data_IF_459173149042
#
_entry.id   IF_459173149042
#
_cell.length_a   1.000
_cell.length_b   1.000
_cell.length_c   1.000
_cell.angle_alpha   90.00
_cell.angle_beta   90.00
_cell.angle_gamma   90.00
#
_symmetry.space_group_name_H-M   'P 1'
#
loop_
_entity.id
_entity.type
_entity.pdbx_description
1 polymer ?
#
# COMPACT_ATOMS: atom_id res chain seq x y z
N UNK A 1 24.84 23.60 2.28
CA UNK A 1 23.63 23.30 1.77
C UNK A 1 23.33 22.39 0.54
N UNK A 2 22.59 21.50 0.60
CA UNK A 2 21.63 20.58 -0.26
C UNK A 2 21.66 21.53 -1.64
N UNK A 3 22.08 21.36 -2.78
CA UNK A 3 21.63 21.44 -3.92
C UNK A 3 20.23 21.10 -4.44
N UNK A 4 19.68 22.36 -5.40
CA UNK A 4 18.79 21.56 -5.95
C UNK A 4 18.56 20.30 -6.60
N UNK A 5 19.35 19.71 -6.91
CA UNK A 5 19.64 18.62 -7.55
C UNK A 5 19.92 17.20 -6.47
N UNK A 6 20.55 17.85 -5.19
CA UNK A 6 20.08 16.69 -3.80
C UNK A 6 18.70 16.71 -3.89
N UNK A 7 17.97 17.47 -3.49
CA UNK A 7 16.38 17.30 -3.30
C UNK A 7 15.80 16.86 -4.29
N UNK A 8 15.96 16.85 -5.35
CA UNK A 8 15.29 16.41 -6.49
C UNK A 8 15.56 14.84 -6.23
N UNK A 9 16.90 14.51 -6.28
CA UNK A 9 17.21 13.12 -5.84
C UNK A 9 16.58 12.43 -4.62
N UNK A 10 16.77 13.18 -3.95
CA UNK A 10 16.33 12.27 -2.13
C UNK A 10 14.56 11.89 -3.04
N UNK A 11 14.07 13.08 -3.27
CA UNK A 11 12.17 12.95 -3.74
C UNK A 11 12.00 12.37 -4.75
N UNK A 12 12.69 11.96 -5.73
CA UNK A 12 13.22 10.69 -7.00
C UNK A 12 13.22 9.10 -5.81
N UNK A 13 13.78 9.38 -4.62
CA UNK A 13 14.31 8.01 -4.13
C UNK A 13 13.06 7.79 -3.21
N UNK A 14 12.09 9.06 -2.71
CA UNK A 14 11.01 8.83 -2.48
C UNK A 14 10.07 7.77 -3.09
N UNK A 15 9.89 8.59 -3.93
CA UNK A 15 8.79 8.16 -5.42
C UNK A 15 8.72 6.98 -5.40
N UNK A 16 10.28 6.18 -5.76
CA UNK A 16 10.80 5.01 -6.03
C UNK A 16 10.03 4.03 -4.98
N UNK A 17 10.15 4.50 -3.75
CA UNK A 17 10.43 3.82 -2.57
C UNK A 17 8.57 3.74 -2.29
N UNK A 18 7.95 4.47 -2.52
CA UNK A 18 6.43 4.65 -2.35
C UNK A 18 5.58 3.64 -3.23
N UNK A 19 6.38 3.43 -4.89
CA UNK A 19 5.88 2.45 -5.64
C UNK A 19 6.63 1.38 -5.43
N UNK A 20 7.40 0.92 -5.00
CA UNK A 20 7.96 -0.25 -4.47
C UNK A 20 6.97 -1.04 -3.05
N UNK A 21 6.30 -0.02 -2.38
CA UNK A 21 5.75 -0.11 -0.96
C UNK A 21 4.09 -0.14 -1.94
N UNK A 22 3.76 0.39 -2.83
CA UNK A 22 2.62 0.11 -3.03
C UNK A 22 2.46 -0.95 -3.71
N UNK A 23 3.06 -1.73 -4.56
CA UNK A 23 3.08 -2.90 -5.65
C UNK A 23 2.89 -3.85 -4.39
N UNK A 24 4.13 -4.04 -3.20
CA UNK A 24 3.84 -5.10 -2.28
C UNK A 24 2.95 -4.97 -1.53
N UNK A 25 2.05 -3.95 -1.21
CA UNK A 25 0.75 -3.61 -0.48
C UNK A 25 -0.32 -4.56 -0.94
N UNK A 26 -0.30 -4.12 -2.29
CA UNK A 26 -1.52 -4.77 -3.40
C UNK A 26 -1.11 -6.06 -3.46
N UNK A 27 0.09 -6.88 -3.45
CA UNK A 27 0.38 -8.31 -3.15
C UNK A 27 -0.13 -9.06 -1.59
N UNK A 28 0.19 -8.35 -0.46
CA UNK A 28 -0.19 -8.31 0.81
C UNK A 28 -1.84 -8.09 0.53
N UNK A 29 -2.87 -7.80 0.14
CA UNK A 29 -4.20 -7.86 0.31
C UNK A 29 -4.83 -8.50 -0.67
N UNK A 30 -3.85 -8.86 -2.16
CA UNK A 30 -4.27 -10.07 -2.70
C UNK A 30 -4.13 -11.73 -2.11
N UNK A 31 -2.86 -12.16 -0.89
CA UNK A 31 -2.75 -12.84 -0.24
C UNK A 31 -3.97 -12.77 0.74
N UNK A 32 -4.16 -11.83 1.43
CA UNK A 32 -5.25 -11.66 2.35
C UNK A 32 -6.41 -12.28 2.12
N UNK A 33 -6.48 -11.66 0.97
CA UNK A 33 -8.06 -12.23 -0.06
C UNK A 33 -7.66 -13.46 0.00
N UNK A 34 -7.16 -14.06 -0.55
CA UNK A 34 -6.80 -15.70 -0.69
C UNK A 34 -7.66 -16.53 0.81
N UNK A 35 -6.08 -15.78 2.27
CA UNK A 35 -6.56 -16.28 3.30
C UNK A 35 -7.97 -16.17 3.83
N UNK A 36 -8.72 -15.48 3.28
CA UNK A 36 -10.02 -15.25 3.84
C UNK A 36 -10.89 -15.85 3.09
N UNK A 37 -10.46 -16.29 1.77
CA UNK A 37 -11.48 -17.50 1.12
C UNK A 37 -11.33 -18.16 1.57
N UNK A 38 -10.17 -18.92 2.05
CA UNK A 38 -9.71 -20.07 2.51
C UNK A 38 -10.27 -20.96 3.81
N UNK A 39 -11.01 -19.22 4.65
CA UNK A 39 -11.00 -19.33 5.98
C UNK A 39 -12.34 -19.90 5.80
N UNK A 40 -13.33 -18.99 4.78
CA UNK A 40 -14.73 -19.13 4.03
C UNK A 40 -14.79 -20.57 3.99
N UNK A 41 -13.99 -21.49 3.20
CA UNK A 41 -14.06 -22.61 2.85
C UNK A 41 -14.36 -24.26 3.44
N UNK A 42 -13.20 -23.35 4.79
CA UNK A 42 -13.05 -24.76 5.97
C UNK A 42 -14.10 -24.54 6.95
N UNK A 43 -14.19 -22.84 6.94
CA UNK A 43 -14.68 -22.63 8.20
C UNK A 43 -16.37 -22.48 8.93
N UNK A 44 -17.01 -23.31 7.68
CA UNK A 44 -18.73 -22.67 7.85
C UNK A 44 -19.27 -23.75 9.35
N UNK A 45 -20.36 -22.44 9.73
CA UNK A 45 -20.45 -22.81 10.91
C UNK A 45 -19.27 -22.76 12.08
N UNK A 46 -18.42 -21.92 12.04
CA UNK A 46 -17.27 -21.68 13.54
C UNK A 46 -17.35 -20.44 13.66
N UNK A 47 -17.98 -19.90 14.40
CA UNK A 47 -17.77 -18.69 14.90
C UNK A 47 -16.55 -17.82 15.16
N UNK A 48 -15.86 -18.46 15.47
CA UNK A 48 -13.85 -18.59 15.37
C UNK A 48 -13.56 -17.93 13.84
N UNK A 49 -14.12 -18.54 13.36
CA UNK A 49 -13.49 -18.58 11.98
C UNK A 49 -14.27 -18.06 11.05
N UNK A 50 -15.00 -17.63 11.32
CA UNK A 50 -15.91 -16.00 11.00
C UNK A 50 -15.47 -14.77 11.55
N UNK A 51 -15.26 -14.74 12.71
CA UNK A 51 -14.44 -13.76 13.36
C UNK A 51 -13.12 -13.29 12.69
N UNK A 52 -12.29 -14.88 12.14
CA UNK A 52 -11.18 -14.40 11.61
C UNK A 52 -10.96 -13.99 10.10
N UNK A 53 -12.11 -14.44 9.59
CA UNK A 53 -12.09 -14.21 8.30
C UNK A 53 -12.52 -12.37 8.26
N UNK A 54 -13.39 -11.77 9.26
CA UNK A 54 -13.89 -10.49 9.06
C UNK A 54 -12.22 -9.57 9.92
N UNK A 55 -11.54 -10.12 10.39
CA UNK A 55 -10.12 -9.57 10.63
C UNK A 55 -9.39 -9.40 9.72
N UNK A 56 -9.58 -10.84 8.40
CA UNK A 56 -8.59 -10.48 7.64
C UNK A 56 -8.93 -9.36 6.62
N UNK A 57 -10.85 -9.68 6.34
CA UNK A 57 -11.03 -8.98 5.70
C UNK A 57 -11.12 -7.18 5.65
N UNK A 58 -10.95 -7.08 6.87
CA UNK A 58 -10.57 -5.81 7.51
C UNK A 58 -8.96 -5.08 7.26
N UNK A 59 -8.11 -6.09 7.70
CA UNK A 59 -6.72 -5.97 7.78
C UNK A 59 -6.57 -5.56 5.64
N UNK A 60 -7.39 -6.51 4.83
CA UNK A 60 -7.75 -6.56 3.33
C UNK A 60 -7.28 -4.63 2.87
N UNK A 61 -8.56 -3.89 3.43
CA UNK A 61 -9.17 -2.92 2.94
C UNK A 61 -7.80 -1.98 3.61
N UNK A 62 -7.38 -2.14 4.53
CA UNK A 62 -6.66 -1.36 5.61
C UNK A 62 -5.40 -1.11 4.81
N UNK A 63 -4.38 -2.34 3.82
CA UNK A 63 -3.99 -2.73 3.43
C UNK A 63 -4.10 -2.11 2.05
N UNK A 64 -5.11 -2.05 1.31
CA UNK A 64 -5.84 -1.77 -0.15
C UNK A 64 -5.59 -0.26 -0.12
N UNK A 65 -6.66 0.47 1.24
CA UNK A 65 -5.96 2.03 1.41
C UNK A 65 -4.23 2.97 1.58
N UNK A 66 -3.81 1.95 2.26
CA UNK A 66 -2.31 2.35 2.09
C UNK A 66 -1.75 2.31 0.35
N UNK A 67 -1.96 1.39 -0.09
CA UNK A 67 -1.67 1.60 -1.15
C UNK A 67 -2.29 2.81 -2.17
N UNK A 68 -3.56 2.65 -2.06
CA UNK A 68 -3.79 4.21 -2.67
C UNK A 68 -3.07 5.67 -2.11
N UNK A 69 -3.02 5.39 -0.67
CA UNK A 69 -2.35 6.96 -0.24
C UNK A 69 -0.77 6.68 -0.55
N UNK A 70 0.01 5.47 -0.90
CA UNK A 70 0.95 5.68 -1.51
C UNK A 70 1.29 6.21 -3.13
N UNK A 71 -0.09 5.72 -3.68
CA UNK A 71 -0.09 5.98 -5.25
C UNK A 71 -0.43 7.32 -4.69
N UNK A 72 -0.86 8.28 -4.22
CA UNK A 72 -1.25 9.68 -4.11
C UNK A 72 0.30 10.31 -3.57
N UNK A 73 0.94 9.75 -2.72
CA UNK A 73 2.23 10.30 -2.56
C UNK A 73 2.96 10.47 -3.51
N UNK A 74 3.27 9.11 -4.51
CA UNK A 74 4.36 9.54 -5.71
C UNK A 74 3.69 10.57 -6.07
N UNK A 75 2.69 10.78 -6.25
CA UNK A 75 1.75 11.92 -7.50
C UNK A 75 2.19 13.53 -6.97
N UNK A 76 2.63 13.39 -5.37
CA UNK A 76 2.39 14.58 -4.67
C UNK A 76 3.93 14.91 -4.97
N UNK A 77 4.93 13.88 -4.70
CA UNK A 77 6.98 14.23 -4.66
C UNK A 77 6.77 14.13 -6.49
N UNK A 78 6.25 14.00 -7.26
CA UNK A 78 6.55 14.10 -8.96
C UNK A 78 6.10 15.68 -9.09
N UNK A 79 4.70 16.17 -8.49
CA UNK A 79 4.68 17.52 -8.54
C UNK A 79 5.63 18.53 -7.57
N UNK A 80 5.88 18.16 -6.88
CA UNK A 80 7.25 18.59 -6.00
C UNK A 80 8.47 19.03 -7.18
N UNK A 81 8.53 17.92 -7.53
CA UNK A 81 9.77 17.42 -8.38
C UNK A 81 9.66 18.67 -9.30
N UNK A 82 8.95 18.63 -10.17
CA UNK A 82 8.39 19.91 -11.41
C UNK A 82 8.31 21.03 -10.77
N UNK A 83 8.06 21.17 -9.43
CA UNK A 83 7.95 22.70 -9.32
C UNK A 83 9.16 23.53 -8.65
N UNK A 84 9.93 22.51 -7.74
CA UNK A 84 11.34 22.99 -7.24
C UNK A 84 12.47 23.11 -8.99
N UNK A 85 12.23 22.58 -10.12
CA UNK A 85 12.98 22.76 -11.49
C UNK A 85 12.22 24.21 -12.07
N UNK A 86 11.42 24.60 -11.27
CA UNK A 86 11.13 26.00 -12.38
C UNK A 86 11.84 27.18 -11.40
#
# INVERSE_FOLDING_TARGET
>A
MASIEDLKYAARTVANNAEYIQVQSRACADTLKRHGDRLGVVGKGSRTILDARQRVAVAQRAVEQSAATLLTLRSNVDRFIAEIGK
#
